data_IF_520315361313
#
_entry.id   IF_520315361313
#
_cell.length_a   1.000
_cell.length_b   1.000
_cell.length_c   1.000
_cell.angle_alpha   90.00
_cell.angle_beta   90.00
_cell.angle_gamma   90.00
#
_symmetry.space_group_name_H-M   'P 1'
#
loop_
_entity.id
_entity.type
_entity.pdbx_description
1 polymer ?
#
# COMPACT_ATOMS: atom_id res chain seq x y z
N UNK A 1 6.58 4.67 -23.29
CA UNK A 1 5.89 4.03 -22.11
C UNK A 1 5.71 5.07 -21.19
N UNK A 2 4.66 5.59 -20.65
CA UNK A 2 4.51 6.57 -20.08
C UNK A 2 4.70 6.42 -18.22
N UNK A 3 5.87 7.29 -18.03
CA UNK A 3 6.57 6.40 -16.65
C UNK A 3 5.44 6.77 -15.58
N UNK A 4 3.98 7.04 -15.87
CA UNK A 4 3.21 7.42 -15.43
C UNK A 4 2.13 6.58 -15.01
N UNK A 5 2.22 5.53 -16.09
CA UNK A 5 1.12 4.56 -16.05
C UNK A 5 1.17 3.49 -14.86
N UNK A 6 0.71 3.37 -13.75
CA UNK A 6 0.18 2.31 -13.20
C UNK A 6 -0.02 1.11 -14.04
N UNK A 7 0.92 0.18 -13.66
CA UNK A 7 0.76 -1.52 -14.07
C UNK A 7 -0.12 -2.73 -13.35
N UNK A 8 -0.46 -3.21 -13.55
CA UNK A 8 -1.13 -4.47 -13.16
C UNK A 8 -0.26 -5.20 -11.96
N UNK A 9 1.01 -5.46 -12.62
CA UNK A 9 2.10 -5.65 -11.71
C UNK A 9 2.70 -5.14 -10.99
N UNK A 10 2.64 -3.99 -10.69
CA UNK A 10 3.11 -2.64 -9.58
C UNK A 10 2.35 -2.46 -8.68
N UNK A 11 0.94 -2.21 -9.29
CA UNK A 11 -0.18 -2.52 -8.39
C UNK A 11 -0.19 -3.71 -7.37
N UNK A 12 0.25 -5.16 -8.35
CA UNK A 12 0.15 -6.33 -7.53
C UNK A 12 0.93 -6.21 -6.05
N UNK A 13 2.31 -5.36 -7.29
CA UNK A 13 3.72 -5.51 -5.79
C UNK A 13 3.13 -4.51 -4.79
N UNK A 14 2.26 -3.39 -4.63
CA UNK A 14 1.99 -2.39 -3.51
C UNK A 14 1.30 -3.39 -2.66
N UNK A 15 0.19 -3.93 -3.41
CA UNK A 15 -1.01 -4.55 -2.38
C UNK A 15 0.42 -5.75 -1.68
N UNK A 16 0.82 -6.39 -2.30
CA UNK A 16 1.98 -7.12 -1.43
C UNK A 16 2.59 -6.64 -0.13
N UNK A 17 3.24 -5.32 -0.60
CA UNK A 17 3.97 -4.74 0.45
C UNK A 17 2.91 -4.06 1.80
N UNK A 18 1.65 -3.43 1.06
CA UNK A 18 0.57 -3.39 2.07
C UNK A 18 0.36 -4.09 3.27
N UNK A 19 -0.22 -5.68 2.79
CA UNK A 19 -0.25 -6.70 3.10
C UNK A 19 0.80 -7.14 4.39
N UNK A 20 1.96 -6.56 4.17
CA UNK A 20 3.27 -7.38 5.12
C UNK A 20 3.25 -6.00 6.03
N UNK A 21 2.98 -4.73 5.26
CA UNK A 21 2.74 -3.44 6.44
C UNK A 21 1.59 -3.39 7.36
N UNK A 22 0.57 -4.20 6.50
CA UNK A 22 -0.98 -4.10 7.85
C UNK A 22 -0.51 -5.00 8.72
N UNK A 23 0.02 -6.30 8.41
CA UNK A 23 -0.17 -7.07 9.03
C UNK A 23 1.24 -6.55 10.44
N UNK A 24 2.11 -6.07 10.63
CA UNK A 24 3.19 -5.54 10.85
C UNK A 24 1.93 -4.39 11.96
N UNK A 25 1.18 -3.64 11.54
CA UNK A 25 0.50 -2.68 12.21
C UNK A 25 -0.66 -3.44 12.85
N UNK A 26 -1.70 -4.61 12.50
CA UNK A 26 -2.17 -5.20 13.34
C UNK A 26 -1.85 -5.45 14.24
N UNK A 27 -0.54 -6.25 14.24
CA UNK A 27 0.49 -6.67 15.54
C UNK A 27 0.63 -5.38 16.84
N UNK A 28 0.50 -4.46 16.26
CA UNK A 28 0.77 -3.16 16.91
C UNK A 28 -0.64 -2.94 18.08
N UNK A 29 -1.41 -3.17 16.99
CA UNK A 29 -2.67 -2.51 17.92
C UNK A 29 -3.57 -4.03 18.64
N UNK A 30 -3.11 -5.24 18.59
CA UNK A 30 -3.21 -6.32 19.38
C UNK A 30 -4.63 -6.78 18.80
N UNK A 31 -5.50 -6.29 17.70
CA UNK A 31 -6.74 -6.73 17.12
C UNK A 31 -6.16 -6.18 15.20
N UNK A 32 -7.61 -6.98 14.95
CA UNK A 32 -7.34 -6.65 13.29
C UNK A 32 -8.28 -5.28 13.30
N UNK A 33 -7.39 -4.60 12.49
CA UNK A 33 -8.36 -3.00 11.85
C UNK A 33 -9.50 -3.41 11.06
N UNK A 34 -10.37 -2.89 11.81
CA UNK A 34 -11.83 -2.56 11.09
C UNK A 34 -11.88 -1.94 9.58
N UNK A 35 -10.69 -0.62 9.92
CA UNK A 35 -10.93 -0.07 8.58
C UNK A 35 -9.39 -0.19 7.67
N UNK A 36 -9.26 -1.97 7.77
CA UNK A 36 -8.62 -2.05 6.80
C UNK A 36 -8.39 -1.51 4.95
N UNK A 37 -9.15 -1.37 4.46
CA UNK A 37 -9.54 -0.60 3.13
C UNK A 37 -9.02 0.34 3.16
N UNK A 38 -9.36 1.67 4.13
CA UNK A 38 -8.18 2.69 4.51
C UNK A 38 -7.19 3.13 4.41
N UNK A 39 -6.87 2.20 5.02
CA UNK A 39 -5.36 1.96 5.53
C UNK A 39 -4.62 1.76 4.29
N UNK A 40 -5.01 0.67 3.54
CA UNK A 40 -4.82 0.03 2.62
C UNK A 40 -4.57 1.21 0.86
N UNK A 41 -5.42 1.84 0.98
CA UNK A 41 -5.87 2.99 0.02
C UNK A 41 -4.72 4.44 0.72
N UNK A 42 -4.74 4.12 1.66
CA UNK A 42 -3.39 5.25 2.08
C UNK A 42 -2.28 5.03 1.67
N UNK A 43 -1.53 3.87 2.38
CA UNK A 43 -0.82 3.17 2.03
C UNK A 43 -0.11 3.43 0.13
N UNK A 44 -0.93 2.85 -0.61
CA UNK A 44 -0.83 2.54 -1.97
C UNK A 44 -0.48 4.46 -2.26
N UNK A 45 -1.33 5.08 -1.78
CA UNK A 45 -1.37 6.37 -2.26
C UNK A 45 0.09 6.60 -2.31
N UNK A 46 0.62 6.99 -0.55
CA UNK A 46 1.59 7.57 -0.04
C UNK A 46 3.30 6.79 -1.25
N UNK A 47 2.73 5.58 -1.43
CA UNK A 47 4.02 4.65 -2.04
C UNK A 47 3.81 5.24 -3.62
N UNK A 48 3.21 5.82 -4.23
CA UNK A 48 2.81 6.18 -5.47
C UNK A 48 3.39 7.62 -5.76
N UNK A 49 3.02 8.10 -4.20
CA UNK A 49 3.18 9.37 -4.68
C UNK A 49 4.94 9.72 -4.25
N UNK A 50 5.55 9.08 -3.21
CA UNK A 50 6.98 8.75 -3.52
C UNK A 50 7.82 8.49 -4.41
N UNK A 51 6.97 7.33 -5.39
CA UNK A 51 7.53 6.90 -6.84
C UNK A 51 7.78 8.02 -7.97
N UNK A 52 7.14 8.94 -7.81
CA UNK A 52 6.83 10.43 -8.82
C UNK A 52 7.57 11.69 -8.46
N UNK A 53 8.00 11.44 -6.63
CA UNK A 53 8.94 12.39 -6.44
C UNK A 53 10.75 11.93 -6.89
N UNK A 54 11.02 10.90 -7.78
CA UNK A 54 12.32 11.08 -8.16
C UNK A 54 12.35 10.89 -9.38
#
# INVERSE_FOLDING_TARGET
MNKDELTREELAQLLREAEKAHAEYEATLGHRDEDWPTWYAEFIINRLQEKHAD
#
